data_IF_751176629615
#
_entry.id   IF_751176629615
#
_cell.length_a   1.000
_cell.length_b   1.000
_cell.length_c   1.000
_cell.angle_alpha   90.00
_cell.angle_beta   90.00
_cell.angle_gamma   90.00
#
_symmetry.space_group_name_H-M   'P 1'
#
loop_
_entity.id
_entity.type
_entity.pdbx_description
1 polymer ?
#
# COMPACT_ATOMS: atom_id res chain seq x y z
N UNK A 1 -18.63 -7.27 -20.42
CA UNK A 1 -18.27 -6.04 -20.83
C UNK A 1 -16.98 -5.48 -20.12
N UNK A 2 -15.95 -7.07 -20.09
CA UNK A 2 -14.69 -7.40 -19.19
C UNK A 2 -13.49 -7.53 -20.82
N UNK A 3 -13.97 -7.47 -21.59
CA UNK A 3 -12.87 -7.56 -22.78
C UNK A 3 -12.49 -6.10 -23.36
N UNK A 4 -12.58 -4.98 -23.67
CA UNK A 4 -12.64 -3.77 -24.20
C UNK A 4 -10.96 -3.35 -22.70
N UNK A 5 -10.43 -4.01 -22.10
CA UNK A 5 -9.53 -3.14 -20.70
C UNK A 5 -8.30 -3.76 -21.32
N UNK A 6 -7.85 -4.26 -22.42
CA UNK A 6 -6.43 -5.01 -22.39
C UNK A 6 -5.64 -4.42 -23.25
N UNK A 7 -5.89 -3.70 -24.07
CA UNK A 7 -4.50 -3.12 -25.13
C UNK A 7 -3.58 -2.00 -24.61
N UNK A 8 -3.13 -2.08 -22.77
CA UNK A 8 -1.98 -1.86 -22.72
C UNK A 8 -1.13 -2.70 -21.82
N UNK A 9 0.14 -2.38 -20.87
CA UNK A 9 0.54 -3.22 -20.59
C UNK A 9 0.28 -3.68 -19.48
N UNK A 10 0.63 -4.97 -18.89
CA UNK A 10 0.13 -5.51 -17.33
C UNK A 10 1.52 -6.20 -16.56
N UNK A 11 1.93 -4.66 -15.83
CA UNK A 11 2.51 -4.43 -14.41
C UNK A 11 2.28 -5.28 -13.80
N UNK A 12 3.83 -6.37 -13.27
CA UNK A 12 3.47 -7.60 -12.63
C UNK A 12 5.03 -7.48 -11.77
N UNK A 13 4.45 -7.72 -10.27
CA UNK A 13 5.71 -7.96 -9.21
C UNK A 13 5.92 -9.53 -8.48
N UNK A 14 7.06 -9.86 -8.76
CA UNK A 14 6.88 -11.08 -8.37
C UNK A 14 8.11 -10.99 -6.86
N UNK A 15 7.40 -11.53 -6.16
CA UNK A 15 8.03 -12.39 -4.71
C UNK A 15 8.21 -13.08 -4.33
N UNK A 16 9.37 -13.94 -3.93
CA UNK A 16 9.93 -15.32 -3.90
C UNK A 16 10.01 -15.25 -2.13
N UNK A 17 8.57 -15.72 -1.63
CA UNK A 17 8.52 -15.84 -0.23
C UNK A 17 9.18 -17.16 0.24
N UNK A 18 10.14 -18.06 -0.39
CA UNK A 18 11.21 -18.94 0.05
C UNK A 18 12.58 -18.32 0.64
N UNK A 19 12.43 -16.91 -0.29
CA UNK A 19 13.83 -16.10 0.25
C UNK A 19 13.54 -14.81 0.94
N UNK A 20 12.22 -14.82 1.36
CA UNK A 20 12.04 -13.46 2.13
C UNK A 20 12.29 -13.61 3.75
N UNK A 21 13.18 -12.87 4.04
CA UNK A 21 13.81 -13.16 5.82
C UNK A 21 12.91 -12.51 6.71
N UNK A 22 12.15 -11.30 5.72
CA UNK A 22 11.23 -10.47 6.82
C UNK A 22 11.94 -9.29 7.18
N UNK A 23 13.11 -8.62 6.53
CA UNK A 23 14.03 -7.98 6.91
C UNK A 23 13.06 -6.25 6.57
N UNK A 24 12.15 -6.31 6.18
CA UNK A 24 11.36 -4.71 6.10
C UNK A 24 12.10 -3.78 4.73
N UNK A 25 13.36 -4.07 4.14
CA UNK A 25 14.01 -3.08 3.64
C UNK A 25 13.19 -2.68 2.30
N UNK A 26 12.28 -3.24 1.70
CA UNK A 26 10.69 -3.12 0.91
C UNK A 26 10.20 -1.91 1.77
N UNK A 27 9.83 -2.05 2.64
CA UNK A 27 8.87 -1.25 3.72
C UNK A 27 9.58 0.34 3.49
N UNK A 28 11.20 0.16 4.35
CA UNK A 28 11.89 1.37 4.20
C UNK A 28 11.71 2.03 2.90
N UNK A 29 12.09 1.08 1.70
CA UNK A 29 11.93 1.63 0.56
C UNK A 29 10.99 2.73 0.04
N UNK A 30 10.09 2.06 -0.19
CA UNK A 30 8.70 2.63 -0.29
C UNK A 30 8.30 3.53 0.76
N UNK A 31 8.67 3.92 1.79
CA UNK A 31 8.59 4.89 2.89
C UNK A 31 9.44 6.24 2.21
N UNK A 32 10.36 5.70 1.91
CA UNK A 32 11.74 6.65 1.16
C UNK A 32 11.40 6.92 -0.02
N UNK A 33 10.76 6.61 -1.02
CA UNK A 33 10.72 6.99 -2.18
C UNK A 33 8.85 7.68 -2.19
N UNK A 34 8.51 7.02 -1.63
CA UNK A 34 6.98 7.50 -1.58
C UNK A 34 6.74 8.96 -0.34
N UNK A 35 8.08 9.64 0.14
CA UNK A 35 7.77 10.50 1.22
C UNK A 35 6.72 9.92 2.53
N UNK A 36 6.24 8.69 2.90
CA UNK A 36 5.35 8.35 3.98
C UNK A 36 6.08 8.55 5.20
N UNK A 37 5.14 8.97 5.86
CA UNK A 37 6.10 9.53 7.33
C UNK A 37 5.77 8.36 8.32
N UNK A 38 6.76 8.54 9.46
CA UNK A 38 6.58 7.92 10.00
C UNK A 38 5.61 7.74 11.18
N UNK A 39 4.92 6.64 11.34
CA UNK A 39 3.71 7.15 12.66
C UNK A 39 4.16 6.84 13.83
N UNK A 40 3.89 7.51 14.69
CA UNK A 40 4.13 7.09 16.59
C UNK A 40 3.74 6.02 16.78
N UNK A 41 4.19 5.48 18.10
CA UNK A 41 3.93 4.14 18.39
C UNK A 41 2.53 4.47 18.90
N UNK A 42 1.80 5.53 19.34
CA UNK A 42 0.74 5.84 20.16
C UNK A 42 -0.27 5.63 18.86
N UNK A 43 -0.58 5.93 17.54
CA UNK A 43 -0.59 5.58 16.00
C UNK A 43 -0.98 3.93 15.96
N UNK A 44 0.44 4.07 16.27
CA UNK A 44 0.97 2.09 15.85
C UNK A 44 -0.11 1.43 16.82
N UNK A 45 -0.51 1.75 18.18
CA UNK A 45 -1.27 1.05 18.64
C UNK A 45 -2.80 1.24 18.95
N UNK A 46 -2.92 2.42 18.68
CA UNK A 46 -4.58 2.42 17.39
C UNK A 46 -4.72 2.26 16.24
N UNK A 47 -3.81 1.64 15.76
CA UNK A 47 -3.71 0.53 14.41
C UNK A 47 -3.99 1.80 13.38
N UNK A 48 -3.06 2.79 13.33
CA UNK A 48 -3.48 4.33 12.01
C UNK A 48 -1.79 4.06 11.78
N UNK A 49 -1.31 2.37 12.03
CA UNK A 49 0.30 2.49 10.59
C UNK A 49 -0.15 3.07 9.53
N UNK A 50 0.86 3.65 9.33
CA UNK A 50 1.09 4.54 7.83
C UNK A 50 1.76 3.29 7.09
N UNK A 51 2.18 2.30 6.87
CA UNK A 51 2.69 1.20 5.70
C UNK A 51 2.09 0.87 4.86
N UNK A 52 2.63 1.61 3.90
CA UNK A 52 1.85 1.19 2.26
C UNK A 52 2.62 -0.25 1.99
N UNK A 53 3.14 -0.80 2.40
CA UNK A 53 3.49 -2.41 2.40
C UNK A 53 4.14 -2.59 3.77
N UNK A 54 3.16 -3.18 3.97
CA UNK A 54 3.62 -4.50 5.83
C UNK A 54 4.05 -6.20 4.97
N UNK A 55 5.02 -6.25 6.13
CA UNK A 55 5.39 -8.14 6.16
C UNK A 55 4.47 -8.69 6.83
N UNK A 56 3.48 -9.71 6.23
CA UNK A 56 2.80 -10.14 7.54
C UNK A 56 3.36 -11.46 7.86
N UNK A 57 3.53 -12.20 9.09
CA UNK A 57 4.26 -13.22 9.47
C UNK A 57 3.76 -14.90 10.06
N UNK A 58 3.78 -15.58 9.33
CA UNK A 58 2.86 -16.47 9.61
C UNK A 58 3.74 -17.87 10.08
N UNK A 59 3.41 -18.80 11.21
CA UNK A 59 3.91 -19.52 11.88
C UNK A 59 3.45 -20.90 11.34
N UNK A 60 4.72 -22.21 10.97
CA UNK A 60 4.11 -23.34 10.76
C UNK A 60 4.94 -24.32 10.95
N UNK A 61 4.13 -25.29 11.19
CA UNK A 61 4.67 -26.51 12.38
C UNK A 61 4.51 -26.38 14.29
N UNK A 62 4.97 -26.96 14.76
CA UNK A 62 4.68 -27.22 16.27
C UNK A 62 6.21 -27.26 16.83
N UNK A 63 6.19 -26.72 17.93
CA UNK A 63 7.18 -26.70 18.67
C UNK A 63 7.69 -27.85 19.16
N UNK A 64 9.07 -28.33 18.98
CA UNK A 64 10.29 -27.10 18.76
C UNK A 64 10.44 -26.88 17.31
N UNK A 65 9.89 -27.63 16.30
CA UNK A 65 10.21 -27.39 14.88
C UNK A 65 8.75 -26.36 14.38
N UNK A 66 9.43 -25.17 14.85
CA UNK A 66 8.72 -23.93 14.40
C UNK A 66 8.88 -23.04 13.21
N UNK A 67 8.96 -23.28 11.76
CA UNK A 67 9.25 -22.07 10.72
C UNK A 67 8.24 -20.97 10.64
N UNK A 68 8.83 -19.95 10.57
CA UNK A 68 8.65 -18.54 10.69
C UNK A 68 7.99 -18.33 8.72
N UNK A 69 6.96 -17.89 8.31
CA UNK A 69 6.58 -17.54 6.88
C UNK A 69 6.55 -15.87 7.19
N UNK A 70 7.21 -15.45 5.79
CA UNK A 70 6.80 -14.25 5.74
C UNK A 70 6.41 -13.30 4.15
N UNK A 71 5.47 -13.29 4.65
CA UNK A 71 4.28 -12.15 3.46
C UNK A 71 4.14 -11.18 3.11
N UNK A 72 4.86 -9.86 2.22
CA UNK A 72 4.66 -8.87 1.73
C UNK A 72 3.27 -8.27 1.25
N UNK A 73 2.90 -7.45 2.04
CA UNK A 73 1.16 -7.78 1.39
C UNK A 73 1.33 -5.66 1.22
N UNK A 74 0.47 -5.62 0.09
CA UNK A 74 0.60 -4.25 -0.51
C UNK A 74 -1.02 -4.69 -1.87
N UNK A 75 -1.01 -2.96 -2.19
CA UNK A 75 -2.02 -3.14 -3.35
C UNK A 75 -1.66 -4.32 -4.71
N UNK A 76 -2.84 -4.99 -5.05
CA UNK A 76 -2.53 -6.09 -5.72
C UNK A 76 -2.85 -5.77 -7.03
N UNK A 77 -3.39 -4.49 -7.53
CA UNK A 77 -3.95 -3.89 -8.58
C UNK A 77 -5.08 -4.85 -9.88
N UNK A 78 -5.97 -5.08 -8.55
CA UNK A 78 -6.93 -5.69 -9.09
C UNK A 78 -7.73 -5.25 -9.98
N UNK A 79 -8.09 -6.14 -11.35
CA UNK A 79 -8.57 -5.99 -12.43
C UNK A 79 -10.03 -5.31 -11.98
N UNK A 80 -10.96 -5.78 -11.39
CA UNK A 80 -11.97 -5.44 -10.82
C UNK A 80 -12.28 -5.14 -9.23
N UNK A 81 -11.35 -3.73 -9.30
CA UNK A 81 -11.22 -3.29 -7.68
C UNK A 81 -11.95 -2.98 -7.18
N UNK A 82 -12.60 -4.05 -6.04
CA UNK A 82 -13.78 -3.03 -4.81
C UNK A 82 -13.43 -1.79 -4.10
N UNK A 83 -12.32 -1.22 -4.24
CA UNK A 83 -12.02 0.16 -3.69
C UNK A 83 -12.13 1.15 -4.62
N UNK A 84 -12.81 1.04 -5.86
CA UNK A 84 -13.15 2.05 -7.64
C UNK A 84 -14.92 2.47 -7.12
N UNK A 85 -15.69 1.04 -7.46
CA UNK A 85 -16.93 1.73 -7.28
C UNK A 85 -17.79 2.29 -5.77
N UNK A 86 -17.20 2.56 -4.62
CA UNK A 86 -17.26 3.02 -3.15
C UNK A 86 -16.66 4.30 -3.03
N UNK A 87 -15.92 4.84 -4.53
CA UNK A 87 -15.23 6.25 -4.45
C UNK A 87 -16.50 7.04 -4.90
N UNK A 88 -17.14 7.80 -3.94
CA UNK A 88 -17.86 9.29 -4.45
C UNK A 88 -17.47 9.86 -5.21
N UNK A 89 -15.87 10.51 -5.30
CA UNK A 89 -15.40 11.24 -6.59
C UNK A 89 -14.15 10.82 -7.28
N UNK A 90 -14.62 9.56 -7.49
CA UNK A 90 -13.73 8.29 -8.53
C UNK A 90 -12.46 9.01 -8.30
N UNK A 91 -11.73 9.41 -6.92
CA UNK A 91 -10.62 10.00 -7.03
C UNK A 91 -10.21 7.91 -6.77
N UNK A 92 -10.39 7.13 -6.87
CA UNK A 92 -9.78 5.15 -7.34
C UNK A 92 -10.47 5.12 -8.45
N UNK A 93 -9.50 4.95 -9.03
CA UNK A 93 -10.18 4.29 -11.18
C UNK A 93 -8.93 3.68 -10.75
N UNK A 94 -9.50 2.83 -12.46
CA UNK A 94 -8.57 1.73 -12.93
C UNK A 94 -8.28 2.34 -14.36
N UNK A 95 -6.70 2.89 -14.06
CA UNK A 95 -5.94 2.85 -15.69
C UNK A 95 -6.68 1.87 -16.79
N UNK A 96 -6.85 2.99 -17.77
CA UNK A 96 -6.86 1.86 -19.03
C UNK A 96 -5.95 1.54 -20.25
N UNK A 97 -5.04 2.48 -19.72
CA UNK A 97 -3.28 2.25 -20.60
C UNK A 97 -2.53 1.31 -19.96
N UNK A 98 -2.51 1.65 -18.58
CA UNK A 98 -1.42 0.61 -17.79
C UNK A 98 -2.20 0.13 -17.40
N UNK A 99 -3.55 -0.81 -17.05
CA UNK A 99 -4.04 -1.91 -16.38
C UNK A 99 -3.72 -1.39 -14.66
N UNK A 100 -3.52 -0.31 -13.92
CA UNK A 100 -3.47 -0.67 -12.60
C UNK A 100 -4.16 0.59 -12.04
N UNK A 101 -4.68 0.32 -10.75
CA UNK A 101 -5.60 0.59 -9.79
C UNK A 101 -5.15 2.56 -9.54
N UNK A 102 -5.03 3.84 -9.88
CA UNK A 102 -4.48 5.13 -9.23
C UNK A 102 -5.82 5.22 -8.54
N UNK A 103 -5.01 6.14 -7.69
CA UNK A 103 -5.27 7.11 -6.28
C UNK A 103 -5.10 8.57 -7.01
N UNK A 104 -6.13 9.47 -7.23
CA UNK A 104 -5.68 10.91 -7.73
C UNK A 104 -5.87 11.30 -6.58
N UNK A 105 -4.95 11.94 -5.53
CA UNK A 105 -5.17 12.56 -4.31
C UNK A 105 -6.01 14.06 -4.64
N UNK A 106 -5.82 14.79 -5.10
CA UNK A 106 -6.64 16.06 -5.52
C UNK A 106 -8.21 15.98 -5.40
N UNK A 107 -8.51 14.64 -5.95
CA UNK A 107 -9.88 14.50 -6.15
C UNK A 107 -10.55 13.91 -4.34
N UNK A 108 -9.73 13.20 -3.53
CA UNK A 108 -9.93 12.69 -2.68
C UNK A 108 -10.21 13.38 -1.51
N UNK A 109 -11.90 13.32 -1.26
CA UNK A 109 -12.46 14.21 0.48
C UNK A 109 -12.32 13.30 1.46
N UNK A 110 -11.94 11.88 1.61
CA UNK A 110 -11.12 11.24 2.80
C UNK A 110 -12.39 10.54 3.30
N UNK A 111 -13.42 10.10 2.52
CA UNK A 111 -14.53 9.00 3.08
C UNK A 111 -13.87 7.57 3.75
N UNK A 112 -12.46 7.35 3.06
CA UNK A 112 -12.03 6.36 3.58
C UNK A 112 -13.16 5.33 3.43
N UNK A 113 -13.87 4.94 2.48
CA UNK A 113 -14.87 3.80 2.24
C UNK A 113 -14.21 2.43 1.26
N UNK A 114 -12.82 3.42 0.42
CA UNK A 114 -12.30 2.38 -0.27
C UNK A 114 -11.07 1.45 0.70
N UNK A 115 -10.75 2.07 1.90
CA UNK A 115 -9.67 1.02 2.36
C UNK A 115 -10.66 0.00 3.35
N UNK A 116 -12.31 0.53 3.61
CA UNK A 116 -12.98 -0.51 4.32
C UNK A 116 -13.28 -1.89 3.23
N UNK A 117 -13.45 -1.48 1.58
CA UNK A 117 -13.96 -2.30 0.97
C UNK A 117 -12.58 -2.90 0.46
N UNK A 118 -11.26 -2.79 0.62
CA UNK A 118 -10.47 -3.45 0.35
C UNK A 118 -9.73 -4.98 1.17
N UNK A 119 -10.26 -6.06 -0.03
CA UNK A 119 -9.78 -7.34 1.44
C UNK A 119 -8.14 -7.50 1.48
N UNK A 120 -7.80 -6.92 1.30
CA UNK A 120 -6.02 -6.84 1.60
C UNK A 120 -5.63 -5.67 2.55
N UNK A 121 -6.57 -5.13 2.60
CA UNK A 121 -6.36 -3.96 3.94
C UNK A 121 -5.27 -3.12 3.31
N UNK A 122 -4.71 -3.01 2.56
CA UNK A 122 -3.42 -2.08 2.37
C UNK A 122 -3.72 -0.47 1.03
N UNK A 123 -5.32 0.04 1.72
CA UNK A 123 -5.73 1.51 1.49
C UNK A 123 -5.49 2.20 3.08
N UNK A 124 -4.45 2.56 3.11
CA UNK A 124 -4.18 3.17 4.21
C UNK A 124 -4.94 5.03 3.91
N UNK A 125 -5.13 5.03 5.27
CA UNK A 125 -5.74 7.19 5.85
C UNK A 125 -4.83 7.49 6.34
N UNK A 126 -4.03 8.38 5.92
CA UNK A 126 -3.75 9.96 6.72
C UNK A 126 -4.44 10.24 7.54
N UNK A 127 -3.99 10.04 8.87
CA UNK A 127 -5.21 10.73 10.06
C UNK A 127 -4.47 12.22 10.28
N UNK A 128 -3.38 12.80 9.67
CA UNK A 128 -2.51 13.81 10.27
C UNK A 128 -2.37 14.12 8.98
N UNK A 129 -1.90 15.36 8.81
CA UNK A 129 -1.07 16.05 8.17
C UNK A 129 0.70 15.69 8.47
N UNK A 130 0.79 15.34 7.12
CA UNK A 130 2.90 14.80 7.74
C UNK A 130 3.75 16.40 7.73
N UNK A 131 4.22 16.11 8.78
CA UNK A 131 5.46 17.08 9.34
C UNK A 131 6.72 16.35 8.95
N UNK A 132 7.63 17.27 8.03
CA UNK A 132 8.71 16.87 7.90
C UNK A 132 9.92 18.05 8.59
N UNK A 133 10.14 17.92 9.82
CA UNK A 133 11.27 19.21 10.24
C UNK A 133 12.48 19.14 9.34
N UNK A 134 12.96 20.09 9.32
CA UNK A 134 14.88 20.02 8.84
C UNK A 134 15.63 19.71 10.11
N UNK A 135 16.66 18.77 9.16
CA UNK A 135 16.59 19.21 8.13
C UNK A 135 15.82 17.72 6.87
N UNK A 136 15.27 17.19 7.17
CA UNK A 136 14.61 15.86 6.86
C UNK A 136 14.05 16.23 5.60
N UNK A 137 13.40 17.53 5.90
CA UNK A 137 12.65 18.06 4.17
C UNK A 137 13.10 17.96 3.47
N UNK A 138 14.43 18.60 3.45
CA UNK A 138 15.54 18.81 2.19
C UNK A 138 15.86 17.48 1.38
N UNK A 139 15.39 16.76 2.05
CA UNK A 139 15.95 14.82 2.01
C UNK A 139 14.82 13.96 0.97
N UNK A 140 13.40 14.97 1.15
CA UNK A 140 12.56 14.12 0.52
C UNK A 140 12.53 13.69 -0.93
N UNK A 141 11.81 13.09 -1.55
CA UNK A 141 11.97 12.70 -2.69
C UNK A 141 11.26 13.96 -3.40
N UNK A 142 11.66 14.56 -4.33
CA UNK A 142 10.65 15.83 -5.08
C UNK A 142 10.13 15.40 -6.04
N UNK A 143 9.77 13.96 -6.63
CA UNK A 143 9.04 13.33 -7.76
C UNK A 143 7.83 13.23 -6.97
N UNK A 144 7.57 13.49 -5.53
CA UNK A 144 6.69 12.83 -4.94
C UNK A 144 5.76 14.21 -3.86
N UNK A 145 4.88 14.43 -4.35
CA UNK A 145 3.64 15.58 -4.06
C UNK A 145 2.81 15.37 -3.39
#
# INVERSE_FOLDING_TARGET
>A
MAEERNNGHKWTMIVDLDKCTGCQACVVACHAENNVPVSSEDEVIRGRANHWIRIERYWEGEYPNVKARFLPVFCQQCGNAPCEPVCPVYASYHSTEENINIQVYNRCVGTRYCGNNCPYRVRIFNYWAPRFDEPLEQQLNPDVT
#
